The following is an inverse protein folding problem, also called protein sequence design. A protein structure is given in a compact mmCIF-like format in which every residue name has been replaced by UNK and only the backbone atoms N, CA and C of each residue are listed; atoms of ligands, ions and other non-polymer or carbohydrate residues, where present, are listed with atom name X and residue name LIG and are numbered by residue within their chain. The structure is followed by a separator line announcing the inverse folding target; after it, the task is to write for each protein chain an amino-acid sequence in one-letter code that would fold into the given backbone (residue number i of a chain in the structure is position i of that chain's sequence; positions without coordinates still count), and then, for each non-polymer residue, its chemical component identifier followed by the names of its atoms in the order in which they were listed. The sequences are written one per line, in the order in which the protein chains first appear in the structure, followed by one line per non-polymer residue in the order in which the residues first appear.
data_IF_503382933598
#
_entry.id   IF_503382933598
#
_cell.length_a   1.000
_cell.length_b   1.000
_cell.length_c   1.000
_cell.angle_alpha   90.00
_cell.angle_beta   90.00
_cell.angle_gamma   90.00
#
_symmetry.space_group_name_H-M   'P 1'
#
loop_
_entity.id
_entity.type
_entity.pdbx_description
1 polymer ?
#
# COMPACT_ATOMS: atom_id res chain seq x y z
N UNK A 1 -5.68 31.19 -3.55
CA UNK A 1 -5.20 29.93 -4.20
C UNK A 1 -4.91 28.80 -3.50
N UNK A 2 -5.23 28.80 -2.04
CA UNK A 2 -5.37 27.49 -1.04
C UNK A 2 -6.68 26.82 -1.41
N UNK A 3 -7.52 27.32 -2.11
CA UNK A 3 -9.03 26.14 -1.80
C UNK A 3 -8.53 25.00 -3.26
N UNK A 4 -7.82 25.76 -4.38
CA UNK A 4 -7.60 25.42 -5.43
C UNK A 4 -6.48 23.71 -5.10
N UNK A 5 -5.48 24.26 -4.51
CA UNK A 5 -4.47 22.76 -3.60
C UNK A 5 -6.08 22.08 -2.90
N UNK A 6 -6.29 22.58 -1.90
CA UNK A 6 -7.22 21.23 -1.43
C UNK A 6 -8.03 20.04 -1.84
N UNK A 7 -8.34 21.03 -3.10
CA UNK A 7 -9.40 20.29 -4.36
C UNK A 7 -8.45 19.01 -4.84
N UNK A 8 -6.71 20.23 -5.52
CA UNK A 8 -6.28 18.96 -6.07
C UNK A 8 -5.98 18.13 -5.13
N UNK A 9 -5.53 18.42 -3.98
CA UNK A 9 -5.12 17.08 -2.83
C UNK A 9 -6.01 16.31 -3.08
N UNK A 10 -7.13 16.24 -2.83
CA UNK A 10 -8.58 15.58 -2.13
C UNK A 10 -8.99 15.13 -4.05
N UNK A 11 -9.02 15.49 -4.38
CA UNK A 11 -9.15 15.06 -6.33
C UNK A 11 -7.76 13.93 -6.69
N UNK A 12 -6.63 14.11 -5.64
CA UNK A 12 -5.30 13.20 -6.17
C UNK A 12 -5.86 12.19 -5.23
N UNK A 13 -6.07 12.28 -4.06
CA UNK A 13 -6.07 11.42 -2.80
C UNK A 13 -7.72 10.42 -3.59
N UNK A 14 -8.56 10.94 -3.97
CA UNK A 14 -9.53 9.81 -4.14
C UNK A 14 -9.55 9.22 -5.13
N UNK A 15 -8.66 10.04 -6.45
CA UNK A 15 -8.37 8.91 -7.76
C UNK A 15 -7.57 7.96 -7.32
N UNK A 16 -6.58 8.39 -6.56
CA UNK A 16 -5.92 7.41 -6.08
C UNK A 16 -6.44 5.80 -4.79
N UNK A 17 -7.28 6.41 -4.03
CA UNK A 17 -8.05 5.38 -3.63
C UNK A 17 -9.32 4.88 -4.52
N UNK A 18 -9.55 5.14 -5.55
CA UNK A 18 -10.24 4.24 -6.33
C UNK A 18 -9.57 3.53 -7.35
N UNK A 19 -8.60 3.91 -7.97
CA UNK A 19 -7.51 3.34 -8.57
C UNK A 19 -6.90 2.44 -7.82
N UNK A 20 -6.75 2.10 -6.31
CA UNK A 20 -5.97 1.28 -5.26
C UNK A 20 -7.60 -0.04 -5.06
N UNK A 21 -9.16 0.56 -5.28
CA UNK A 21 -9.97 -0.67 -4.81
C UNK A 21 -9.93 -1.37 -6.33
N UNK A 22 -9.71 -1.10 -7.44
CA UNK A 22 -9.69 -1.46 -8.68
C UNK A 22 -8.45 -2.57 -8.66
N UNK A 23 -7.24 -1.87 -8.66
CA UNK A 23 -5.98 -2.63 -8.79
C UNK A 23 -6.07 -4.07 -7.53
N UNK A 24 -6.45 -4.00 -6.35
CA UNK A 24 -6.67 -4.69 -5.56
C UNK A 24 -7.30 -6.19 -5.69
N UNK A 25 -8.08 -6.17 -7.23
CA UNK A 25 -8.53 -7.44 -7.69
C UNK A 25 -7.55 -8.03 -9.08
N UNK A 26 -6.87 -7.38 -9.13
CA UNK A 26 -6.19 -7.77 -10.68
C UNK A 26 -5.27 -8.27 -10.40
N UNK A 27 -4.31 -8.27 -8.53
CA UNK A 27 -3.24 -8.58 -7.91
C UNK A 27 -3.51 -9.83 -7.67
N UNK A 28 -4.63 -10.45 -7.69
CA UNK A 28 -4.61 -11.99 -7.37
C UNK A 28 -4.30 -12.61 -8.90
N UNK A 29 -3.84 -12.77 -9.95
CA UNK A 29 -3.14 -13.44 -10.77
C UNK A 29 -2.04 -13.89 -11.07
N UNK A 30 -0.83 -12.89 -10.62
CA UNK A 30 0.51 -13.07 -10.60
C UNK A 30 1.34 -13.72 -10.01
N UNK A 31 1.45 -14.17 -9.07
CA UNK A 31 2.06 -15.14 -7.83
C UNK A 31 2.55 -16.25 -7.69
N UNK A 32 2.71 -17.37 -8.61
CA UNK A 32 2.66 -18.77 -8.38
C UNK A 32 3.45 -18.87 -7.25
N UNK A 33 3.01 -19.18 -6.24
CA UNK A 33 3.15 -20.31 -5.20
C UNK A 33 1.86 -20.80 -4.56
N UNK A 34 2.08 -22.07 -5.20
CA UNK A 34 1.03 -23.60 -4.39
C UNK A 34 -0.07 -23.47 -3.79
N UNK A 35 -1.02 -23.50 -4.49
CA UNK A 35 -2.44 -23.98 -3.67
C UNK A 35 -2.81 -23.94 -2.54
N UNK A 36 -2.41 -23.43 -1.29
CA UNK A 36 -2.60 -23.19 0.00
C UNK A 36 -3.87 -22.36 -0.60
N UNK A 37 -5.19 -22.81 -0.16
CA UNK A 37 -6.95 -22.68 0.23
C UNK A 37 -6.38 -21.31 1.07
N UNK A 38 -6.71 -19.98 0.67
CA UNK A 38 -6.64 -18.70 1.01
C UNK A 38 -7.70 -18.81 2.84
N UNK A 39 -7.11 -19.50 3.65
CA UNK A 39 -7.29 -18.93 5.17
C UNK A 39 -7.07 -17.83 5.27
N UNK A 40 -8.42 -17.04 5.72
CA UNK A 40 -8.01 -15.61 5.85
C UNK A 40 -7.44 -15.67 7.31
N UNK A 41 -6.25 -15.87 7.13
CA UNK A 41 -5.16 -15.13 8.71
C UNK A 41 -5.42 -13.95 9.00
N UNK A 42 -6.47 -14.01 10.21
CA UNK A 42 -6.79 -12.39 10.26
C UNK A 42 -6.10 -11.31 10.58
N UNK A 43 -4.55 -11.16 11.03
CA UNK A 43 -3.42 -10.45 10.88
C UNK A 43 -3.59 -9.26 9.97
N UNK A 44 -5.00 -8.48 10.10
CA UNK A 44 -4.51 -7.20 9.24
C UNK A 44 -3.04 -6.32 9.44
N UNK A 45 -2.59 -5.95 8.49
CA UNK A 45 -1.14 -4.74 8.66
C UNK A 45 -1.70 -3.71 8.34
N UNK A 46 -0.93 -2.40 8.64
CA UNK A 46 -1.62 -1.47 8.54
C UNK A 46 -0.34 -0.65 7.89
N UNK A 47 -0.65 -0.41 6.03
CA UNK A 47 0.04 0.46 5.55
C UNK A 47 0.67 2.13 6.20
N UNK A 48 2.07 2.14 5.93
CA UNK A 48 2.87 2.71 6.58
C UNK A 48 2.89 4.46 6.28
N UNK A 49 2.38 4.28 5.09
CA UNK A 49 2.31 5.97 4.21
C UNK A 49 0.52 6.36 4.75
N UNK A 50 -0.06 5.59 3.75
CA UNK A 50 -1.30 6.25 4.35
C UNK A 50 -2.64 5.49 5.35
N UNK A 51 -2.02 4.49 6.02
CA UNK A 51 -2.25 3.82 6.98
C UNK A 51 -3.91 3.21 7.08
N UNK A 52 -4.07 2.92 5.78
CA UNK A 52 -5.06 1.58 5.34
C UNK A 52 -4.66 0.21 5.52
N UNK A 53 -5.43 -0.26 5.90
CA UNK A 53 -5.90 -1.71 6.87
C UNK A 53 -5.62 -2.60 5.74
N UNK A 54 -5.24 -3.87 5.73
CA UNK A 54 -5.00 -4.79 4.30
C UNK A 54 -4.76 -6.16 5.21
N UNK A 55 -4.98 -7.10 5.10
CA UNK A 55 -4.62 -8.34 5.20
C UNK A 55 -3.23 -8.45 4.41
N UNK A 56 -2.20 -9.43 5.92
CA UNK A 56 -1.02 -9.27 5.50
C UNK A 56 -0.11 -9.83 4.61
N UNK A 57 -1.47 -11.14 3.76
CA UNK A 57 -0.81 -11.98 2.85
C UNK A 57 -1.16 -11.41 1.23
N UNK A 58 -1.57 -10.11 1.60
CA UNK A 58 -1.47 -9.19 0.19
C UNK A 58 -0.52 -8.07 0.37
N UNK A 59 0.10 -7.52 1.67
CA UNK A 59 0.68 -6.71 1.97
C UNK A 59 2.24 -6.54 1.45
N UNK A 60 2.97 -5.78 0.38
CA UNK A 60 3.92 -5.42 0.21
C UNK A 60 4.45 -5.34 1.18
N UNK A 61 6.08 -5.91 1.89
CA UNK A 61 7.21 -5.99 2.51
C UNK A 61 7.82 -5.44 2.44
N UNK A 62 8.82 -4.59 3.20
CA UNK A 62 9.81 -3.75 3.12
C UNK A 62 10.57 -4.15 4.31
N UNK A 63 11.70 -5.01 4.53
CA UNK A 63 12.46 -5.33 5.63
C UNK A 63 13.55 -3.83 6.41
N UNK A 64 13.21 -3.09 7.07
CA UNK A 64 14.21 -2.55 7.79
C UNK A 64 14.61 -3.00 9.15
N UNK A 65 15.86 -3.16 9.04
CA UNK A 65 16.44 -3.66 10.26
C UNK A 65 15.75 -5.18 10.61
N UNK A 66 15.45 -4.89 12.00
CA UNK A 66 14.85 -5.55 12.89
C UNK A 66 13.22 -5.62 12.24
N UNK A 67 12.60 -4.47 11.62
CA UNK A 67 10.65 -4.26 11.56
C UNK A 67 10.36 -4.93 10.21
N UNK A 68 9.20 -5.53 10.04
CA UNK A 68 8.52 -5.57 8.88
C UNK A 68 8.10 -4.19 8.57
N UNK A 69 8.09 -3.58 7.54
CA UNK A 69 6.83 -2.73 7.22
C UNK A 69 5.90 -3.08 6.22
N UNK A 70 4.75 -2.65 6.38
CA UNK A 70 3.72 -3.31 5.34
C UNK A 70 2.91 -1.87 4.86
N UNK A 71 3.08 -2.17 3.12
CA UNK A 71 2.19 -1.57 2.12
C UNK A 71 1.40 -1.69 1.19
N UNK A 72 0.17 -0.98 1.02
CA UNK A 72 -1.03 -1.66 0.29
C UNK A 72 -0.34 -1.44 -1.17
N UNK A 73 0.54 -0.67 -1.56
CA UNK A 73 0.70 -0.49 -3.24
C UNK A 73 2.17 -0.14 -3.56
N UNK A 74 2.96 -0.38 -4.56
CA UNK A 74 4.92 0.26 -5.16
C UNK A 74 4.42 1.61 -4.77
N UNK A 75 3.48 1.98 -5.33
CA UNK A 75 3.65 3.75 -4.75
C UNK A 75 3.72 3.99 -3.49
N UNK A 76 3.03 3.48 -2.33
CA UNK A 76 3.27 3.95 -1.04
C UNK A 76 4.96 3.39 -0.38
N UNK A 77 5.05 2.02 -1.47
CA UNK A 77 7.04 1.71 -1.03
C UNK A 77 7.26 2.92 -1.60
N UNK A 78 7.32 3.34 -3.18
CA UNK A 78 8.40 4.00 -3.70
C UNK A 78 8.42 5.25 -2.83
N UNK A 79 7.48 5.66 -2.27
CA UNK A 79 7.24 7.28 -1.54
C UNK A 79 8.11 7.07 -0.07
N UNK A 80 7.98 5.97 0.28
CA UNK A 80 8.47 5.72 1.53
C UNK A 80 10.21 5.40 1.50
N UNK A 81 10.66 5.07 0.60
CA UNK A 81 11.93 4.79 0.01
C UNK A 81 12.25 6.18 -0.09
N UNK A 82 12.10 6.48 -0.97
CA UNK A 82 11.93 7.84 -1.58
C UNK A 82 12.38 9.28 -0.49
N UNK A 83 11.59 9.32 0.72
CA UNK A 83 11.08 9.51 2.09
C UNK A 83 12.68 9.15 2.31
N UNK A 84 12.93 8.26 2.94
CA UNK A 84 14.16 7.90 3.42
C UNK A 84 15.51 8.12 2.89
N UNK A 85 15.83 8.06 1.26
CA UNK A 85 16.80 8.29 0.87
C UNK A 85 16.78 9.98 0.98
N UNK A 86 15.65 11.00 1.41
CA UNK A 86 16.01 12.40 1.48
C UNK A 86 16.35 12.84 3.14
N UNK A 87 15.93 11.53 3.60
CA UNK A 87 16.26 11.88 5.50
C UNK A 87 17.76 11.28 5.82
N UNK A 88 18.63 11.28 5.06
CA UNK A 88 19.67 10.36 5.05
C UNK A 88 21.09 11.52 4.10
#
# INVERSE_FOLDING_TARGET
MIRRLVVLLLAVFGAWWLIRRLAGGLAAAGSGSRHAVPRFEGAMVRDRICQTFLPKSRALTVRQGAEELFFCSEACRAAFLARRRTAR
#
